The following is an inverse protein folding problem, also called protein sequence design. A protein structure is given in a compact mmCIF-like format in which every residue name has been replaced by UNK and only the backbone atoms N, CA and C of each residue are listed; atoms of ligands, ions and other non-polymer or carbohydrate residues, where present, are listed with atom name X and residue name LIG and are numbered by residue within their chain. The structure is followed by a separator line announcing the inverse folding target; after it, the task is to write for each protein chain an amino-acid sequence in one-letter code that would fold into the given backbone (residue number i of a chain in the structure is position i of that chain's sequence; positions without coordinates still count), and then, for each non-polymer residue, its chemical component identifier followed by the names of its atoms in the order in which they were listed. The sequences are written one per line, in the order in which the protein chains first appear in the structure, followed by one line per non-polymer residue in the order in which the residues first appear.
data_IF_662433003764
#
_entry.id   IF_662433003764
#
_cell.length_a   1.000
_cell.length_b   1.000
_cell.length_c   1.000
_cell.angle_alpha   90.00
_cell.angle_beta   90.00
_cell.angle_gamma   90.00
#
_symmetry.space_group_name_H-M   'P 1'
#
loop_
_entity.id
_entity.type
_entity.pdbx_description
1 polymer ?
#
# COMPACT_ATOMS: atom_id res chain seq x y z
N UNK A 1 -25.23 5.51 26.02
CA UNK A 1 -23.65 5.68 27.11
C UNK A 1 -22.54 5.23 26.09
N UNK A 2 -21.63 5.90 25.28
CA UNK A 2 -20.27 5.47 25.12
C UNK A 2 -19.58 4.65 25.93
N UNK A 3 -19.20 3.27 25.93
CA UNK A 3 -18.34 2.52 27.02
C UNK A 3 -17.42 2.40 26.14
N UNK A 4 -16.08 1.82 26.90
CA UNK A 4 -14.59 1.42 25.88
C UNK A 4 -13.93 0.81 27.30
N UNK A 5 -12.70 0.37 26.08
CA UNK A 5 -11.38 0.48 27.17
C UNK A 5 -10.89 1.79 27.15
N UNK A 6 -10.35 2.21 28.80
CA UNK A 6 -9.38 3.50 28.71
C UNK A 6 -8.07 3.26 28.21
N UNK A 7 -7.55 4.20 27.34
CA UNK A 7 -6.21 3.62 26.63
C UNK A 7 -5.30 4.67 27.40
N UNK A 8 -5.90 6.24 27.63
CA UNK A 8 -5.03 7.24 28.54
C UNK A 8 -5.98 7.95 29.33
N UNK A 9 -5.85 8.46 30.31
CA UNK A 9 -6.36 9.45 31.42
C UNK A 9 -6.46 11.02 30.57
N UNK A 10 -7.67 11.55 30.77
CA UNK A 10 -7.67 13.03 30.31
C UNK A 10 -9.30 13.16 29.75
N UNK A 11 -9.18 14.97 29.80
CA UNK A 11 -10.32 15.06 29.08
C UNK A 11 -10.18 15.93 27.92
N UNK A 12 -10.74 15.63 26.87
CA UNK A 12 -10.91 16.75 25.16
C UNK A 12 -11.99 16.85 24.94
N UNK A 13 -11.31 18.49 24.16
CA UNK A 13 -12.99 19.02 23.67
C UNK A 13 -12.67 19.27 22.41
N UNK A 14 -13.22 19.04 21.50
CA UNK A 14 -12.80 19.21 20.32
C UNK A 14 -14.03 18.75 18.85
N UNK A 15 -13.57 18.78 17.23
CA UNK A 15 -14.59 18.30 16.31
C UNK A 15 -13.61 17.04 16.33
N UNK A 16 -15.00 15.55 16.19
CA UNK A 16 -14.58 14.47 16.30
C UNK A 16 -14.33 14.26 14.52
N UNK A 17 -13.28 13.28 14.13
CA UNK A 17 -12.94 13.25 12.16
C UNK A 17 -13.11 11.92 11.98
N UNK A 18 -14.39 11.74 11.52
CA UNK A 18 -14.65 9.93 11.16
C UNK A 18 -13.46 9.96 10.31
N UNK A 19 -12.66 8.70 10.11
CA UNK A 19 -11.90 8.59 9.21
C UNK A 19 -12.73 6.81 9.12
N UNK A 20 -12.96 6.98 7.79
CA UNK A 20 -13.78 5.57 7.15
C UNK A 20 -12.31 4.74 6.40
N UNK A 21 -12.18 3.89 6.31
CA UNK A 21 -11.42 2.96 5.94
C UNK A 21 -12.44 2.02 4.87
N UNK A 22 -12.26 2.77 3.11
CA UNK A 22 -13.08 1.73 2.12
C UNK A 22 -12.09 0.89 1.64
N UNK A 23 -11.81 -0.52 1.60
CA UNK A 23 -10.88 -0.86 0.70
C UNK A 23 -11.15 -0.44 -0.74
N UNK A 24 -10.03 -0.61 -1.69
CA UNK A 24 -10.23 -0.56 -3.03
C UNK A 24 -10.64 -1.71 -3.68
N UNK A 25 -11.59 -1.73 -3.88
CA UNK A 25 -12.26 -3.23 -4.96
C UNK A 25 -11.32 -3.41 -6.09
N UNK A 26 -10.38 -4.96 -5.99
CA UNK A 26 -10.17 -5.75 -7.25
C UNK A 26 -10.59 -6.68 -7.66
N UNK A 27 -11.29 -5.75 -8.96
CA UNK A 27 -12.72 -6.26 -9.82
C UNK A 27 -11.07 -7.44 -10.99
N UNK A 28 -11.62 -8.61 -10.85
CA UNK A 28 -11.53 -9.28 -11.92
C UNK A 28 -11.68 -8.28 -13.42
N UNK A 29 -10.82 -8.34 -14.21
CA UNK A 29 -10.86 -7.95 -15.61
C UNK A 29 -9.88 -8.52 -16.28
N UNK A 30 -10.08 -8.86 -17.68
CA UNK A 30 -9.51 -10.01 -18.44
C UNK A 30 -8.78 -8.67 -19.43
N UNK A 31 -7.65 -9.15 -19.89
CA UNK A 31 -6.50 -8.17 -20.43
C UNK A 31 -5.70 -9.12 -21.33
N UNK A 32 -6.28 -8.64 -22.78
CA UNK A 32 -5.77 -8.75 -23.88
C UNK A 32 -4.43 -9.15 -23.95
N UNK A 33 -3.60 -10.61 -24.90
CA UNK A 33 -2.16 -11.01 -24.72
C UNK A 33 -1.58 -9.42 -25.38
N UNK A 34 -1.82 -8.53 -26.34
CA UNK A 34 -1.27 -7.51 -26.86
C UNK A 34 -0.80 -6.31 -25.50
N UNK A 35 -2.24 -6.24 -24.74
CA UNK A 35 -2.18 -5.32 -23.61
C UNK A 35 -1.36 -5.72 -22.75
N UNK A 36 -0.58 -6.50 -22.42
CA UNK A 36 0.15 -7.23 -21.14
C UNK A 36 1.06 -6.74 -20.73
N UNK A 37 1.76 -6.18 -21.51
CA UNK A 37 3.19 -5.33 -21.74
C UNK A 37 3.09 -4.18 -21.15
N UNK A 38 1.93 -3.53 -21.63
CA UNK A 38 1.32 -2.38 -20.78
C UNK A 38 0.95 -2.49 -19.30
N UNK A 39 0.56 -3.19 -19.14
CA UNK A 39 -0.29 -3.74 -18.05
C UNK A 39 1.05 -3.97 -16.65
N UNK A 40 2.16 -5.11 -17.15
CA UNK A 40 3.20 -5.26 -16.33
C UNK A 40 3.39 -3.71 -16.46
N UNK A 41 3.93 -2.79 -17.11
CA UNK A 41 4.58 -1.46 -17.01
C UNK A 41 3.55 -0.72 -15.66
N UNK A 42 2.00 -0.68 -15.71
CA UNK A 42 1.07 0.00 -15.32
C UNK A 42 1.61 -0.94 -13.71
N UNK A 43 1.67 -1.74 -12.96
CA UNK A 43 2.31 -2.23 -11.53
C UNK A 43 3.65 -1.88 -11.12
N UNK A 44 4.60 -2.14 -12.54
CA UNK A 44 6.37 -1.73 -11.96
C UNK A 44 5.94 -0.28 -11.49
N UNK A 45 5.43 0.47 -12.55
CA UNK A 45 4.93 1.66 -11.97
C UNK A 45 4.57 2.55 -11.04
N UNK A 46 3.59 1.41 -10.34
CA UNK A 46 2.67 1.66 -9.37
C UNK A 46 3.63 1.00 -7.77
N UNK A 47 4.64 0.17 -7.91
CA UNK A 47 5.41 -0.15 -7.30
C UNK A 47 6.34 0.78 -6.74
N UNK A 48 6.87 1.39 -7.73
CA UNK A 48 7.93 2.48 -7.76
C UNK A 48 7.53 3.42 -6.75
N UNK A 49 5.98 4.44 -7.26
CA UNK A 49 5.50 4.94 -6.60
C UNK A 49 5.06 4.91 -5.17
N UNK A 50 5.29 3.12 -4.76
CA UNK A 50 4.63 3.21 -3.60
C UNK A 50 5.63 3.07 -2.76
N UNK A 51 6.62 2.81 -3.44
CA UNK A 51 8.48 2.24 -2.63
C UNK A 51 8.67 3.82 -2.11
N UNK A 52 8.94 5.09 -3.09
CA UNK A 52 8.95 6.34 -3.04
C UNK A 52 8.00 7.24 -1.85
N UNK A 53 6.71 6.71 -1.76
CA UNK A 53 6.20 6.77 -1.04
C UNK A 53 6.25 6.91 0.48
N UNK A 54 6.42 5.80 0.14
CA UNK A 54 7.00 4.68 1.54
C UNK A 54 8.63 5.57 2.51
N UNK A 55 9.76 6.01 1.47
CA UNK A 55 10.89 6.36 1.68
C UNK A 55 10.53 7.89 1.87
N UNK A 56 10.00 8.37 1.40
CA UNK A 56 9.27 10.14 1.80
C UNK A 56 8.69 9.97 3.13
N UNK A 57 7.53 9.49 3.38
CA UNK A 57 7.18 9.53 4.59
C UNK A 57 7.97 8.94 5.83
N UNK A 58 9.17 7.59 6.01
CA UNK A 58 10.33 7.24 6.78
C UNK A 58 10.71 8.45 6.97
N UNK A 59 11.37 9.84 5.76
CA UNK A 59 12.35 10.27 6.33
C UNK A 59 10.89 11.71 7.07
N UNK A 60 10.25 11.87 6.42
CA UNK A 60 9.06 13.26 6.85
C UNK A 60 9.01 12.88 8.67
N UNK A 61 8.97 11.56 8.59
CA UNK A 61 8.03 11.30 10.40
C UNK A 61 9.47 11.39 11.04
N UNK A 62 10.75 10.69 10.48
CA UNK A 62 11.45 10.20 11.52
C UNK A 62 11.81 11.15 12.92
N UNK A 63 11.45 12.35 12.83
CA UNK A 63 11.89 13.10 13.58
C UNK A 63 10.30 13.03 14.78
N UNK A 64 9.47 13.08 14.38
CA UNK A 64 8.08 12.94 14.94
C UNK A 64 7.67 11.37 15.45
N UNK A 65 7.94 10.38 15.45
CA UNK A 65 7.86 9.10 15.20
C UNK A 65 8.76 7.98 15.84
N UNK A 66 10.44 8.83 15.47
CA UNK A 66 11.48 8.01 15.95
C UNK A 66 11.97 7.22 14.87
N UNK A 67 13.20 6.70 14.86
CA UNK A 67 14.03 6.22 13.79
C UNK A 67 13.37 4.80 13.74
N UNK A 68 12.97 3.93 14.67
CA UNK A 68 12.36 2.70 14.64
C UNK A 68 11.07 2.29 13.76
N UNK A 69 10.34 3.39 14.33
CA UNK A 69 9.32 3.77 13.10
C UNK A 69 9.30 3.51 11.88
N UNK A 70 10.47 4.87 11.46
CA UNK A 70 10.82 4.74 10.89
C UNK A 70 11.60 3.37 9.78
N UNK A 71 12.17 3.26 10.39
CA UNK A 71 12.46 1.76 9.67
C UNK A 71 11.56 0.71 9.41
N UNK A 72 10.48 0.70 9.73
CA UNK A 72 9.56 0.08 9.33
C UNK A 72 8.63 0.19 7.95
N UNK A 73 9.10 2.02 7.92
CA UNK A 73 8.09 2.02 6.57
C UNK A 73 9.23 1.93 5.38
N UNK A 74 10.31 1.66 5.53
CA UNK A 74 11.58 1.72 4.66
C UNK A 74 11.07 0.39 4.23
N UNK A 75 10.99 -0.51 5.17
CA UNK A 75 11.14 -2.20 5.21
C UNK A 75 9.60 -2.48 4.18
N UNK A 76 8.99 -1.66 4.40
CA UNK A 76 7.78 -1.56 3.55
C UNK A 76 7.86 -1.06 2.24
N UNK A 77 8.80 -0.16 2.25
CA UNK A 77 9.13 0.36 0.42
C UNK A 77 10.17 -0.97 -0.19
N UNK A 78 10.95 -1.46 1.12
CA UNK A 78 12.04 -2.37 0.03
C UNK A 78 11.03 -3.84 -0.65
N UNK A 79 9.74 -4.14 0.39
CA UNK A 79 8.87 -5.54 0.11
C UNK A 79 7.82 -4.71 -1.50
N UNK A 80 7.27 -3.78 -1.26
CA UNK A 80 7.08 -2.85 -2.57
C UNK A 80 7.22 -2.92 -3.42
N UNK A 81 8.96 -3.00 -3.46
CA UNK A 81 9.77 -3.33 -4.99
C UNK A 81 10.84 -4.90 -4.93
N UNK A 82 9.96 -5.23 -4.38
CA UNK A 82 10.63 -6.68 -4.34
C UNK A 82 10.61 -7.37 -5.73
N UNK A 83 11.78 -7.40 -6.77
CA UNK A 83 11.85 -7.80 -7.82
C UNK A 83 10.96 -9.38 -7.61
N UNK A 84 10.99 -9.97 -6.77
CA UNK A 84 10.52 -12.07 -7.05
C UNK A 84 9.21 -11.77 -6.67
N UNK A 85 8.97 -10.83 -5.71
CA UNK A 85 7.31 -10.50 -5.51
C UNK A 85 6.56 -10.16 -6.96
N UNK A 86 6.97 -9.00 -7.27
CA UNK A 86 6.26 -8.53 -8.40
C UNK A 86 6.35 -9.37 -9.93
N UNK A 87 7.69 -10.49 -9.91
CA UNK A 87 7.46 -11.46 -10.92
C UNK A 87 6.42 -12.00 -10.71
N UNK A 88 6.05 -12.64 -9.34
CA UNK A 88 5.24 -13.97 -8.99
C UNK A 88 3.85 -13.40 -9.97
N UNK A 89 3.28 -11.64 -9.85
CA UNK A 89 2.44 -11.18 -9.66
C UNK A 89 1.90 -11.17 -11.49
N UNK A 90 3.41 -10.97 -12.02
CA UNK A 90 2.94 -10.56 -13.36
C UNK A 90 2.72 -12.24 -14.22
N UNK A 91 3.86 -13.07 -13.59
CA UNK A 91 3.69 -14.38 -14.12
C UNK A 91 1.84 -14.97 -14.25
N UNK A 92 1.21 -14.85 -12.62
CA UNK A 92 -0.04 -14.97 -12.73
C UNK A 92 -1.16 -13.98 -13.25
N UNK A 93 -1.10 -12.67 -13.47
CA UNK A 93 -1.16 -11.55 -14.45
C UNK A 93 -1.43 -12.52 -16.52
N UNK A 94 0.26 -13.01 -16.95
CA UNK A 94 0.16 -13.82 -18.14
C UNK A 94 -0.59 -14.55 -18.16
N UNK A 95 -0.36 -15.68 -16.60
CA UNK A 95 -0.92 -17.16 -16.86
C UNK A 95 -2.73 -16.86 -17.03
N UNK A 96 -3.17 -16.25 -16.15
CA UNK A 96 -4.39 -16.15 -16.18
C UNK A 96 -5.22 -15.10 -16.88
N UNK A 97 -4.34 -13.94 -17.74
CA UNK A 97 -5.08 -13.20 -18.51
C UNK A 97 -6.12 -11.99 -17.66
N UNK A 98 -5.05 -11.51 -16.67
CA UNK A 98 -6.16 -10.53 -15.82
C UNK A 98 -5.48 -9.69 -15.12
N UNK A 99 -5.87 -8.76 -14.60
CA UNK A 99 -5.30 -6.94 -14.63
C UNK A 99 -4.89 -7.30 -13.03
N UNK A 100 -3.22 -6.42 -13.38
CA UNK A 100 -2.48 -6.42 -11.93
C UNK A 100 -3.29 -6.38 -10.68
N UNK A 101 -4.22 -5.58 -9.92
CA UNK A 101 -4.88 -5.38 -9.05
C UNK A 101 -5.87 -6.93 -8.87
N UNK A 102 -5.85 -8.13 -9.25
CA UNK A 102 -6.43 -9.06 -9.09
C UNK A 102 -5.34 -10.15 -8.82
N UNK A 103 -4.43 -10.15 -10.15
CA UNK A 103 -3.17 -10.63 -9.87
C UNK A 103 -2.71 -11.44 -8.16
#
# INVERSE_FOLDING_TARGET
MLQGIPVSPGLAVGRAVIVRFSGVPAFRRAVEPGDMEEEERRLRRAARKATESFMKHSRETSGEIGTELAAILEAHGMIASDETYLQAIIDRMRREHVNAEWA
#
